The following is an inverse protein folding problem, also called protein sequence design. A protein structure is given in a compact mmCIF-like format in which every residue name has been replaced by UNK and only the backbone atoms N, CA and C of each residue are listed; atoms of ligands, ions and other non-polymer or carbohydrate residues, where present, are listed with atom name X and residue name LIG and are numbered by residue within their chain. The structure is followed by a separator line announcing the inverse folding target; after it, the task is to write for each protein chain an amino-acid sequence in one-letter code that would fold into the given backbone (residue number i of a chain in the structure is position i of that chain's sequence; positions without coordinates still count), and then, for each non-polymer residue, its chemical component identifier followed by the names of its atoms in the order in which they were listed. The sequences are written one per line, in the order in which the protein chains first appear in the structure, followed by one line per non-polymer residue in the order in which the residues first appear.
data_IF_695366010524
#
_entry.id   IF_695366010524
#
_cell.length_a   1.000
_cell.length_b   1.000
_cell.length_c   1.000
_cell.angle_alpha   90.00
_cell.angle_beta   90.00
_cell.angle_gamma   90.00
#
_symmetry.space_group_name_H-M   'P 1'
#
loop_
_entity.id
_entity.type
_entity.pdbx_description
1 polymer ?
#
# COMPACT_ATOMS: atom_id res chain seq x y z
N UNK A 1 5.12 -9.17 -8.10
CA UNK A 1 4.45 -9.74 -6.86
C UNK A 1 3.26 -10.35 -6.92
N UNK A 2 2.62 -8.71 -6.48
CA UNK A 2 1.33 -9.07 -6.21
C UNK A 2 0.17 -8.97 -7.23
N UNK A 3 0.69 -7.85 -7.90
CA UNK A 3 0.08 -8.30 -9.47
C UNK A 3 -0.37 -9.24 -10.23
N UNK A 4 0.79 -10.46 -10.32
CA UNK A 4 0.92 -11.78 -11.02
C UNK A 4 0.56 -13.14 -10.18
N UNK A 5 0.74 -12.92 -8.76
CA UNK A 5 -0.15 -13.95 -7.43
C UNK A 5 -1.77 -13.56 -7.37
N UNK A 6 -2.26 -12.53 -7.22
CA UNK A 6 -3.72 -11.92 -7.22
C UNK A 6 -4.17 -12.45 -8.89
N UNK A 7 -3.81 -12.08 -9.86
CA UNK A 7 -3.88 -12.38 -10.79
C UNK A 7 -4.25 -14.15 -11.72
N UNK A 8 -2.98 -14.29 -11.60
CA UNK A 8 -2.98 -15.94 -11.86
C UNK A 8 -4.02 -16.91 -10.90
N UNK A 9 -4.09 -16.72 -9.55
CA UNK A 9 -5.14 -17.01 -8.96
C UNK A 9 -6.35 -17.63 -9.06
N UNK A 10 -6.57 -16.17 -9.77
CA UNK A 10 -8.23 -16.31 -10.97
C UNK A 10 -8.11 -16.70 -11.77
N UNK A 11 -7.43 -16.58 -12.97
CA UNK A 11 -7.03 -16.76 -14.00
C UNK A 11 -7.13 -17.85 -14.49
N UNK A 12 -6.36 -18.60 -13.88
CA UNK A 12 -5.72 -20.47 -14.28
C UNK A 12 -7.14 -21.34 -13.52
N UNK A 13 -8.05 -20.59 -12.95
CA UNK A 13 -9.13 -21.68 -12.54
C UNK A 13 -10.51 -21.19 -13.49
N UNK A 14 -10.48 -19.96 -13.95
CA UNK A 14 -11.53 -19.31 -15.32
C UNK A 14 -11.08 -20.09 -16.00
N UNK A 15 -10.20 -20.38 -16.75
CA UNK A 15 -9.35 -20.80 -18.05
C UNK A 15 -10.13 -22.52 -17.58
N UNK A 16 -9.59 -23.19 -16.34
CA UNK A 16 -9.51 -24.74 -16.50
C UNK A 16 -10.94 -25.03 -16.42
N UNK A 17 -11.49 -24.97 -16.52
CA UNK A 17 -13.33 -25.52 -16.24
C UNK A 17 -13.63 -26.31 -14.87
N UNK A 18 -12.39 -26.50 -14.01
CA UNK A 18 -12.72 -27.15 -12.83
C UNK A 18 -13.54 -26.28 -11.73
N UNK A 19 -14.15 -25.41 -11.75
CA UNK A 19 -14.97 -24.86 -10.89
C UNK A 19 -16.57 -25.58 -11.19
N UNK A 20 -16.89 -26.63 -12.19
CA UNK A 20 -17.70 -27.52 -11.77
C UNK A 20 -17.68 -28.71 -11.39
N UNK A 21 -16.36 -28.86 -10.88
CA UNK A 21 -15.91 -30.15 -9.69
C UNK A 21 -15.92 -29.41 -8.40
N UNK A 22 -15.65 -28.24 -8.17
CA UNK A 22 -15.59 -27.72 -6.37
C UNK A 22 -16.93 -26.69 -5.79
N UNK A 23 -17.19 -27.14 -7.63
CA UNK A 23 -19.09 -26.41 -6.49
C UNK A 23 -19.86 -28.12 -6.19
N UNK A 24 -19.60 -28.90 -5.81
CA UNK A 24 -20.17 -30.27 -5.63
C UNK A 24 -20.91 -29.58 -4.34
N UNK A 25 -20.43 -28.57 -3.27
CA UNK A 25 -20.60 -28.10 -2.21
C UNK A 25 -21.58 -26.93 -2.22
N UNK A 26 -22.61 -26.54 -1.51
CA UNK A 26 -22.76 -25.31 -2.25
C UNK A 26 -22.58 -24.03 -1.32
N UNK A 27 -21.21 -23.51 -1.63
CA UNK A 27 -20.53 -22.19 -1.08
C UNK A 27 -21.08 -21.37 -2.04
N UNK A 28 -21.21 -20.27 -1.46
CA UNK A 28 -21.85 -19.29 -2.26
C UNK A 28 -20.51 -18.56 -3.05
N UNK A 29 -20.56 -18.53 -4.50
CA UNK A 29 -19.65 -17.67 -4.94
C UNK A 29 -18.80 -16.81 -4.16
N UNK A 30 -19.62 -15.97 -4.37
CA UNK A 30 -18.96 -14.91 -2.77
C UNK A 30 -18.32 -14.56 -2.34
N UNK A 31 -18.73 -15.90 -1.41
CA UNK A 31 -17.54 -16.20 -0.06
C UNK A 31 -16.33 -16.87 -0.73
N UNK A 32 -16.31 -17.84 -1.87
CA UNK A 32 -15.17 -18.21 -2.46
C UNK A 32 -14.21 -17.20 -2.87
N UNK A 33 -14.75 -15.98 -2.96
CA UNK A 33 -13.87 -15.01 -3.52
C UNK A 33 -13.33 -14.49 -2.88
N UNK A 34 -13.65 -14.12 -1.40
CA UNK A 34 -13.24 -13.47 -0.19
C UNK A 34 -12.28 -14.52 0.20
N UNK A 35 -12.91 -15.78 0.67
CA UNK A 35 -11.70 -16.38 1.13
C UNK A 35 -10.42 -16.44 0.38
N UNK A 36 -10.40 -16.49 -0.80
CA UNK A 36 -9.39 -16.57 -1.74
C UNK A 36 -8.28 -15.29 -1.40
N UNK A 37 -9.08 -14.04 -1.85
CA UNK A 37 -8.56 -12.41 -1.25
C UNK A 37 -8.37 -12.63 -0.20
N UNK A 38 -8.31 -13.16 1.49
CA UNK A 38 -8.36 -12.75 2.15
C UNK A 38 -7.09 -14.09 2.74
N UNK A 39 -7.00 -15.16 2.07
CA UNK A 39 -5.86 -15.95 2.15
C UNK A 39 -4.71 -15.55 1.51
N UNK A 40 -4.73 -14.27 0.07
CA UNK A 40 -3.74 -13.87 -0.33
C UNK A 40 -3.41 -12.40 0.64
N UNK A 41 -4.15 -12.13 1.46
CA UNK A 41 -4.19 -11.13 2.46
C UNK A 41 -2.93 -11.75 3.40
N UNK A 42 -3.70 -12.35 3.80
CA UNK A 42 -2.51 -13.04 5.34
C UNK A 42 -1.57 -13.69 4.95
N UNK A 43 -1.35 -14.16 3.67
CA UNK A 43 0.29 -14.97 3.05
C UNK A 43 1.00 -13.26 2.76
N UNK A 44 0.04 -12.32 2.29
CA UNK A 44 1.48 -11.41 1.88
C UNK A 44 1.58 -10.72 3.06
N UNK A 45 0.14 -10.03 4.19
CA UNK A 45 1.05 -9.70 5.52
C UNK A 45 1.55 -10.34 6.26
N UNK A 46 1.78 -11.27 6.46
CA UNK A 46 2.86 -12.45 6.90
C UNK A 46 4.52 -11.77 6.36
N UNK A 47 4.43 -11.99 5.13
CA UNK A 47 5.65 -11.85 4.18
C UNK A 47 6.08 -10.68 4.77
N UNK A 48 5.32 -9.47 4.76
CA UNK A 48 5.46 -7.96 4.59
C UNK A 48 5.95 -7.52 6.63
N UNK A 49 5.11 -8.05 7.44
CA UNK A 49 5.57 -8.20 8.86
C UNK A 49 6.90 -8.74 8.81
N UNK A 50 7.25 -10.30 8.26
CA UNK A 50 8.75 -10.63 8.38
C UNK A 50 10.05 -9.52 7.87
N UNK A 51 9.71 -9.11 6.75
CA UNK A 51 10.25 -8.46 6.15
C UNK A 51 10.92 -7.17 7.42
N UNK A 52 9.96 -6.32 7.66
CA UNK A 52 9.86 -5.38 8.27
C UNK A 52 10.24 -5.29 10.06
N UNK A 53 10.01 -6.49 10.22
CA UNK A 53 10.72 -7.03 11.74
C UNK A 53 12.10 -7.27 10.89
N UNK A 54 12.71 -7.95 10.40
CA UNK A 54 14.01 -7.87 10.00
C UNK A 54 14.63 -6.19 9.71
N UNK A 55 14.01 -5.52 9.18
CA UNK A 55 14.44 -4.24 8.59
C UNK A 55 14.76 -3.34 9.88
N UNK A 56 13.77 -3.61 11.03
CA UNK A 56 13.84 -2.77 12.12
C UNK A 56 14.92 -3.29 13.41
N UNK A 57 15.19 -4.68 13.25
CA UNK A 57 16.31 -5.10 13.96
C UNK A 57 17.02 -4.68 13.37
N UNK A 58 17.69 -4.70 12.34
CA UNK A 58 19.16 -4.42 11.71
C UNK A 58 19.47 -3.23 11.43
N UNK A 59 18.12 -1.64 11.42
CA UNK A 59 17.94 -0.46 12.02
C UNK A 59 18.36 -0.11 13.12
N UNK A 60 17.59 -0.59 14.05
CA UNK A 60 17.91 -0.42 15.26
C UNK A 60 19.40 -0.31 15.98
N UNK A 61 20.06 -1.17 15.45
CA UNK A 61 21.45 -1.32 15.64
C UNK A 61 22.07 -1.18 15.14
N UNK A 62 22.13 -0.55 13.64
CA UNK A 62 23.05 -0.11 13.07
C UNK A 62 23.08 1.77 12.95
N UNK A 63 22.09 2.18 13.39
CA UNK A 63 21.38 3.67 13.29
C UNK A 63 22.61 4.65 14.16
N UNK A 64 22.67 5.42 14.45
CA UNK A 64 23.75 6.49 15.23
C UNK A 64 22.51 7.05 16.55
N UNK A 65 23.10 6.08 17.60
CA UNK A 65 21.91 6.52 18.94
C UNK A 65 22.85 6.73 19.81
N UNK A 66 22.27 7.36 20.82
CA UNK A 66 22.70 7.48 22.23
C UNK A 66 22.52 6.06 23.51
N UNK A 67 21.69 5.17 22.77
CA UNK A 67 21.02 3.96 23.42
C UNK A 67 22.04 2.59 22.61
N UNK A 68 21.41 1.55 23.40
CA UNK A 68 22.48 -0.15 22.39
C UNK A 68 21.45 -0.36 21.60
N UNK A 69 19.75 0.15 21.66
CA UNK A 69 18.68 0.08 20.62
C UNK A 69 17.96 1.06 20.19
N UNK A 70 17.93 2.01 19.17
CA UNK A 70 16.80 2.87 18.71
C UNK A 70 15.38 2.42 18.94
N UNK A 71 14.93 2.47 20.08
CA UNK A 71 13.37 1.90 20.25
C UNK A 71 12.63 3.16 19.60
N UNK A 72 12.69 4.54 19.19
CA UNK A 72 12.24 5.46 18.42
C UNK A 72 11.93 5.39 17.03
N UNK A 73 12.39 4.65 16.55
CA UNK A 73 12.28 3.64 15.07
C UNK A 73 11.73 2.72 14.72
N UNK A 74 11.10 2.10 16.25
CA UNK A 74 9.77 1.06 16.08
C UNK A 74 8.65 1.38 15.33
N UNK A 75 8.34 2.63 16.31
CA UNK A 75 7.36 3.40 15.72
C UNK A 75 6.97 3.50 14.02
N UNK A 76 8.28 4.39 13.87
CA UNK A 76 8.22 4.52 11.79
C UNK A 76 7.82 3.26 11.28
N UNK A 77 8.77 2.11 11.40
CA UNK A 77 8.38 0.68 10.80
C UNK A 77 7.60 -0.14 10.97
N UNK A 78 6.42 0.42 12.24
CA UNK A 78 5.28 0.04 12.76
C UNK A 78 4.25 0.61 11.45
N UNK A 79 4.34 1.74 11.58
CA UNK A 79 3.74 2.64 10.38
C UNK A 79 3.52 2.45 8.97
N UNK A 80 5.10 2.04 8.69
CA UNK A 80 5.74 1.31 7.29
C UNK A 80 4.44 0.00 7.04
N UNK A 81 4.81 -0.60 7.95
CA UNK A 81 4.22 -2.46 8.14
C UNK A 81 2.57 -1.75 7.96
N UNK A 82 2.04 -1.30 8.81
CA UNK A 82 0.63 -0.80 8.26
C UNK A 82 0.31 -0.14 7.18
N UNK A 83 1.27 1.20 6.58
CA UNK A 83 0.95 1.46 5.43
C UNK A 83 0.82 0.61 4.15
N UNK A 84 2.14 -0.11 4.37
CA UNK A 84 2.36 -1.27 3.43
C UNK A 84 1.05 -2.54 3.19
N UNK A 85 0.48 -2.62 4.11
CA UNK A 85 -0.78 -3.42 4.68
C UNK A 85 -1.76 -2.93 4.13
N UNK A 86 -2.44 -1.77 4.17
CA UNK A 86 -3.43 -1.50 3.64
C UNK A 86 -3.13 -1.26 2.43
N UNK A 87 -1.61 -0.66 1.90
CA UNK A 87 -2.13 -0.74 0.23
C UNK A 87 -2.26 -1.90 -0.59
N UNK A 88 -1.62 -2.93 -0.37
CA UNK A 88 -1.41 -4.20 -0.64
C UNK A 88 -2.90 -4.60 -0.43
N UNK A 89 -4.13 -4.28 0.42
CA UNK A 89 -5.20 -4.68 0.48
C UNK A 89 -5.84 -3.81 -0.75
N UNK A 90 -5.66 -2.50 -1.26
CA UNK A 90 -6.31 -1.94 -1.99
C UNK A 90 -5.94 -2.67 -3.42
N UNK A 91 -4.80 -2.71 -3.45
CA UNK A 91 -3.74 -3.24 -5.13
C UNK A 91 -4.83 -4.20 -5.43
N UNK A 92 -4.60 -5.14 -3.75
CA UNK A 92 -5.39 -7.15 -4.11
C UNK A 92 -5.89 -6.85 -4.88
N UNK A 93 -7.45 -6.14 -3.97
CA UNK A 93 -8.73 -5.97 -4.97
C UNK A 93 -8.85 -5.20 -6.05
N UNK A 94 -7.85 -4.32 -6.35
CA UNK A 94 -8.41 -3.40 -7.57
C UNK A 94 -7.86 -4.64 -8.52
N UNK A 95 -6.44 -5.61 -8.29
CA UNK A 95 -6.02 -6.19 -9.62
C UNK A 95 -6.94 -7.42 -9.74
N UNK A 96 -7.24 -8.18 -8.83
CA UNK A 96 -8.46 -8.93 -8.92
C UNK A 96 -9.68 -9.08 -9.20
N UNK A 97 -10.23 -7.89 -9.23
CA UNK A 97 -11.70 -6.99 -9.79
C UNK A 97 -11.42 -7.13 -11.42
N UNK A 98 -10.26 -6.31 -11.72
CA UNK A 98 -9.55 -6.36 -13.51
C UNK A 98 -9.69 -7.70 -13.97
N UNK A 99 -9.23 -8.58 -13.00
CA UNK A 99 -9.51 -9.97 -13.40
C UNK A 99 -10.48 -10.83 -13.73
N UNK A 100 -11.20 -10.10 -12.90
CA UNK A 100 -12.88 -10.66 -13.18
C UNK A 100 -13.31 -10.22 -14.43
N UNK A 101 -13.13 -8.94 -14.44
CA UNK A 101 -14.12 -8.10 -15.74
C UNK A 101 -14.14 -9.02 -16.80
N UNK A 102 -12.49 -8.92 -17.20
CA UNK A 102 -11.86 -8.67 -18.77
C UNK A 102 -10.76 -10.14 -19.14
N UNK A 103 -11.21 -10.52 -20.22
CA UNK A 103 -10.12 -11.82 -20.52
C UNK A 103 -8.84 -11.29 -20.65
N UNK A 104 -8.85 -9.80 -21.29
CA UNK A 104 -7.55 -8.95 -21.03
C UNK A 104 -7.30 -7.95 -19.64
N UNK A 105 -7.66 -8.58 -18.76
CA UNK A 105 -7.68 -8.02 -17.85
C UNK A 105 -6.26 -7.61 -17.07
N UNK A 106 -4.85 -8.39 -17.13
CA UNK A 106 -4.06 -7.82 -17.40
C UNK A 106 -3.63 -7.24 -18.20
N UNK A 107 -3.88 -6.49 -19.08
CA UNK A 107 -3.31 -5.48 -19.67
C UNK A 107 -4.07 -3.87 -18.84
N UNK A 108 -4.80 -3.77 -18.44
CA UNK A 108 -5.48 -2.85 -17.47
C UNK A 108 -4.69 -3.15 -16.31
N UNK A 109 -4.60 -3.90 -15.69
CA UNK A 109 -3.71 -3.72 -14.84
C UNK A 109 -2.33 -3.47 -15.05
N UNK A 110 -1.48 -3.38 -16.24
CA UNK A 110 -0.42 -3.34 -16.22
C UNK A 110 -0.35 -1.66 -15.79
N UNK A 111 -1.21 -1.12 -17.36
CA UNK A 111 -1.77 0.54 -17.52
C UNK A 111 -2.12 1.22 -15.85
N UNK A 112 -2.56 0.44 -15.20
CA UNK A 112 -2.75 0.76 -13.67
C UNK A 112 -1.60 0.74 -12.96
N UNK A 113 -0.61 -0.27 -13.19
CA UNK A 113 0.47 -0.29 -12.44
C UNK A 113 1.51 1.01 -13.04
N UNK A 114 1.59 1.24 -14.40
CA UNK A 114 2.59 2.30 -14.36
C UNK A 114 1.97 3.56 -14.47
N UNK A 115 0.78 4.12 -14.34
CA UNK A 115 -0.39 4.94 -13.53
C UNK A 115 0.26 5.55 -12.13
N UNK A 116 0.20 4.06 -11.12
CA UNK A 116 0.55 4.09 -9.77
C UNK A 116 2.12 4.85 -9.39
N UNK A 117 3.23 3.86 -10.78
CA UNK A 117 4.55 3.87 -10.54
C UNK A 117 4.18 5.69 -11.24
N UNK A 118 4.34 6.28 -11.44
CA UNK A 118 4.49 7.82 -11.99
C UNK A 118 3.74 8.71 -10.96
N UNK A 119 2.75 8.03 -10.37
CA UNK A 119 2.22 9.04 -9.15
C UNK A 119 3.16 8.87 -8.06
N UNK A 120 3.81 7.30 -7.95
CA UNK A 120 4.84 7.48 -7.09
C UNK A 120 6.10 8.57 -7.16
N UNK A 121 6.05 8.31 -8.02
CA UNK A 121 7.82 9.54 -8.33
C UNK A 121 7.27 10.90 -8.29
N UNK A 122 5.91 11.36 -8.86
CA UNK A 122 5.44 12.80 -8.49
C UNK A 122 5.04 12.63 -7.13
N UNK A 123 5.07 12.15 -6.32
CA UNK A 123 4.64 12.40 -5.23
C UNK A 123 6.05 12.66 -4.01
N UNK A 124 7.02 11.58 -4.67
CA UNK A 124 7.81 11.81 -3.55
C UNK A 124 8.84 13.28 -4.21
N UNK A 125 9.17 13.23 -5.73
CA UNK A 125 10.13 14.44 -6.30
C UNK A 125 8.75 15.65 -5.96
N UNK A 126 7.75 16.10 -6.00
CA UNK A 126 7.00 17.18 -6.02
C UNK A 126 6.80 17.07 -4.71
N UNK A 127 7.51 18.02 -4.08
CA UNK A 127 6.62 18.51 -2.42
C UNK A 127 5.25 19.89 -2.91
N UNK A 128 5.03 19.59 -3.85
CA UNK A 128 3.94 20.08 -4.10
C UNK A 128 2.45 19.21 -4.33
N UNK A 129 1.03 19.34 -3.55
CA UNK A 129 0.27 18.50 -3.25
C UNK A 129 -0.74 19.14 -4.51
N UNK A 130 -0.25 18.09 -6.15
CA UNK A 130 -0.99 18.55 -7.01
C UNK A 130 -2.39 17.41 -7.04
N UNK A 131 -3.34 17.94 -6.97
CA UNK A 131 -4.95 17.41 -6.94
C UNK A 131 -4.70 16.17 -7.65
N UNK A 132 -3.57 15.43 -8.88
CA UNK A 132 -3.53 14.67 -9.19
C UNK A 132 -2.97 13.40 -8.94
N UNK A 133 -1.90 13.66 -7.59
CA UNK A 133 -1.23 12.58 -6.81
C UNK A 133 -2.46 11.97 -5.75
N UNK A 134 -3.82 13.11 -5.34
CA UNK A 134 -4.39 12.07 -4.38
C UNK A 134 -5.46 10.99 -4.91
N UNK A 135 -5.37 11.04 -6.55
CA UNK A 135 -6.22 9.85 -7.15
C UNK A 135 -5.23 8.88 -7.06
N UNK A 136 -4.23 8.72 -6.87
CA UNK A 136 -3.25 7.33 -6.73
C UNK A 136 -3.37 6.90 -5.30
N UNK A 137 -3.07 5.53 -5.06
CA UNK A 137 -3.04 4.37 -3.70
C UNK A 137 -1.58 5.17 -3.15
N UNK A 138 -1.15 5.12 -3.89
CA UNK A 138 0.89 5.50 -3.41
C UNK A 138 0.47 6.62 -2.48
N UNK A 139 0.20 7.98 -2.92
CA UNK A 139 -0.13 8.89 -2.07
C UNK A 139 -0.55 9.03 -1.12
N UNK A 140 -1.61 8.18 -0.62
CA UNK A 140 -2.44 7.71 0.42
C UNK A 140 -1.52 7.06 1.56
N UNK A 141 -0.40 5.66 1.07
CA UNK A 141 0.31 5.25 1.80
C UNK A 141 1.24 6.21 2.10
N UNK A 142 1.90 6.95 1.35
CA UNK A 142 2.66 7.94 1.54
C UNK A 142 2.86 9.15 2.57
N UNK A 143 1.51 9.36 2.61
CA UNK A 143 0.55 10.17 3.63
C UNK A 143 0.41 9.66 5.14
N UNK A 144 0.48 8.35 5.50
CA UNK A 144 0.33 7.25 6.75
C UNK A 144 1.79 7.76 6.86
N UNK A 145 2.52 7.29 6.18
CA UNK A 145 4.31 7.32 6.72
C UNK A 145 4.42 8.81 7.17
N UNK A 146 4.38 9.95 6.20
CA UNK A 146 4.73 11.02 6.40
C UNK A 146 4.20 11.56 7.60
N UNK A 147 2.78 11.49 8.22
CA UNK A 147 2.82 11.65 9.36
C UNK A 147 3.04 11.29 10.72
N UNK A 148 3.50 9.47 10.99
CA UNK A 148 4.05 9.28 11.40
C UNK A 148 5.82 9.67 11.64
N UNK A 149 6.12 10.23 10.96
CA UNK A 149 7.61 10.73 10.22
C UNK A 149 8.13 12.09 10.99
N UNK A 150 7.18 13.02 10.93
CA UNK A 150 6.53 14.42 11.68
C UNK A 150 6.70 13.88 12.96
N UNK A 151 5.97 12.89 13.56
CA UNK A 151 5.70 12.42 15.10
C UNK A 151 7.19 11.97 15.79
N UNK A 152 7.86 11.24 14.67
CA UNK A 152 8.91 10.12 15.19
C UNK A 152 10.36 11.10 14.81
N UNK A 153 10.39 11.61 13.86
CA UNK A 153 11.50 12.82 14.13
C UNK A 153 11.47 14.20 13.57
N UNK A 154 11.23 14.69 15.24
CA UNK A 154 10.46 16.10 15.33
C UNK A 154 11.78 16.97 14.76
N UNK A 155 12.82 16.56 14.50
CA UNK A 155 13.70 17.65 14.48
C UNK A 155 14.31 17.84 13.41
N UNK A 156 13.62 17.11 12.10
CA UNK A 156 14.17 16.54 10.83
C UNK A 156 13.64 18.41 9.70
N UNK A 157 12.63 18.95 10.56
CA UNK A 157 12.53 20.25 9.62
C UNK A 157 13.65 20.96 10.28
N UNK A 158 13.75 21.19 11.74
CA UNK A 158 15.02 22.06 12.07
C UNK A 158 16.32 21.78 11.28
N UNK A 159 16.95 20.86 11.68
CA UNK A 159 17.97 19.90 10.70
C UNK A 159 18.35 20.50 9.75
N UNK A 160 17.11 20.49 8.69
CA UNK A 160 17.03 20.80 7.27
C UNK A 160 17.55 22.26 7.58
N UNK A 161 16.83 22.88 8.19
CA UNK A 161 17.06 24.64 8.25
C UNK A 161 18.22 25.32 8.22
N UNK A 162 18.98 23.74 9.48
CA UNK A 162 20.58 24.04 9.55
C UNK A 162 20.86 24.05 8.80
N UNK A 163 21.04 22.77 8.42
CA UNK A 163 21.74 22.43 7.19
C UNK A 163 21.73 22.85 5.70
N UNK A 164 20.37 23.85 5.70
CA UNK A 164 20.47 24.79 5.01
C UNK A 164 21.75 26.40 4.96
N UNK A 165 21.14 26.66 5.80
CA UNK A 165 22.12 27.85 6.74
C UNK A 165 23.43 27.77 6.88
N UNK A 166 23.87 26.80 7.26
CA UNK A 166 25.12 26.04 7.46
C UNK A 166 25.95 25.40 5.99
N UNK A 167 25.09 25.34 4.94
CA UNK A 167 26.05 24.37 3.92
C UNK A 167 26.24 23.64 3.76
N UNK A 168 25.78 22.75 4.96
CA UNK A 168 25.99 21.17 5.31
C UNK A 168 25.63 20.06 4.23
N UNK A 169 26.85 19.29 3.77
CA UNK A 169 26.60 18.25 2.94
C UNK A 169 26.16 17.20 3.74
N UNK A 170 24.92 16.27 2.91
CA UNK A 170 23.55 16.09 2.85
C UNK A 170 22.25 16.33 3.24
N UNK A 171 21.85 17.73 3.53
CA UNK A 171 21.00 18.51 4.02
C UNK A 171 20.23 18.35 2.78
N UNK A 172 20.48 18.45 0.93
CA UNK A 172 19.57 18.66 0.31
C UNK A 172 19.05 17.12 -0.27
N UNK A 173 19.90 15.84 0.44
CA UNK A 173 18.90 14.20 0.06
C UNK A 173 17.83 14.39 1.59
N UNK A 174 18.41 14.54 2.68
CA UNK A 174 17.18 15.17 3.80
C UNK A 174 15.95 15.77 3.48
N UNK A 175 16.25 17.18 2.67
CA UNK A 175 15.53 17.77 1.95
C UNK A 175 14.40 16.91 0.96
N UNK A 176 15.20 16.42 0.19
CA UNK A 176 14.34 15.82 -0.85
C UNK A 176 13.58 14.45 -0.62
N UNK A 177 13.69 13.61 0.58
CA UNK A 177 13.47 12.87 1.39
C UNK A 177 12.35 12.91 2.64
N UNK A 178 12.18 13.81 2.97
CA UNK A 178 11.71 13.83 3.89
C UNK A 178 9.98 15.04 3.55
N UNK A 179 9.19 14.04 3.64
CA UNK A 179 7.96 14.24 3.52
C UNK A 179 7.54 15.04 4.70
N UNK A 180 6.38 16.18 4.23
CA UNK A 180 5.34 17.15 5.39
C UNK A 180 4.31 16.50 4.88
N UNK A 181 3.12 15.90 5.53
CA UNK A 181 1.67 15.56 5.38
C UNK A 181 0.89 16.58 4.67
N UNK A 182 0.93 16.22 3.63
CA UNK A 182 0.48 17.74 2.77
C UNK A 182 -1.28 18.14 2.73
N UNK A 183 -1.86 16.94 3.47
CA UNK A 183 -3.77 17.42 3.44
C UNK A 183 -3.81 18.69 4.57
N UNK A 184 -2.47 19.70 4.78
CA UNK A 184 -2.94 20.57 5.80
C UNK A 184 -3.62 20.70 7.31
N UNK A 185 -3.84 19.51 7.51
CA UNK A 185 -4.19 19.38 8.53
C UNK A 185 -3.51 18.80 9.95
N UNK A 186 -3.77 18.86 11.22
CA UNK A 186 -2.77 17.98 12.21
C UNK A 186 -2.11 16.70 11.49
N UNK A 187 -0.85 16.23 12.03
CA UNK A 187 -0.15 15.25 11.25
C UNK A 187 -1.22 13.59 11.42
N UNK A 188 -2.02 13.92 12.81
CA UNK A 188 -3.06 12.48 13.05
C UNK A 188 -3.95 12.69 12.79
N UNK A 189 -4.75 14.07 12.18
CA UNK A 189 -5.67 13.72 11.36
C UNK A 189 -5.31 12.85 9.67
N UNK A 190 -4.59 13.55 9.07
CA UNK A 190 -3.84 12.96 8.05
C UNK A 190 -3.90 11.30 7.91
N UNK A 191 -3.29 10.98 8.96
CA UNK A 191 -2.81 9.51 9.18
C UNK A 191 -4.79 9.04 9.12
N UNK A 192 -5.62 9.13 9.72
CA UNK A 192 -6.77 8.50 9.91
C UNK A 192 -7.48 9.07 8.95
N UNK A 193 -7.64 10.20 7.96
CA UNK A 193 -8.20 10.03 6.79
C UNK A 193 -7.45 9.42 5.71
N UNK A 194 -6.36 9.05 5.78
CA UNK A 194 -5.61 8.47 4.65
C UNK A 194 -5.94 6.76 4.88
N UNK A 195 -5.68 6.32 5.87
CA UNK A 195 -6.25 4.81 6.52
C UNK A 195 -7.92 4.60 6.11
N UNK A 196 -8.73 5.66 6.50
CA UNK A 196 -10.00 5.68 5.97
C UNK A 196 -9.82 5.52 4.46
N UNK A 197 -9.34 6.43 3.58
CA UNK A 197 -9.45 6.81 2.16
C UNK A 197 -9.01 5.04 2.02
N UNK A 198 -8.25 4.38 2.12
CA UNK A 198 -7.58 3.36 1.93
C UNK A 198 -8.60 1.72 2.14
N UNK A 199 -8.94 2.16 3.00
CA UNK A 199 -10.03 1.46 3.90
C UNK A 199 -11.06 1.42 2.87
N UNK A 200 -12.35 2.52 2.36
CA UNK A 200 -13.42 2.88 1.53
C UNK A 200 -12.86 2.05 0.32
N UNK A 201 -11.68 2.49 -0.24
CA UNK A 201 -11.25 1.70 -1.81
C UNK A 201 -11.46 0.43 -1.68
N UNK A 202 -10.39 -0.10 -1.05
CA UNK A 202 -10.74 -1.68 -0.63
C UNK A 202 -11.89 -2.21 -0.48
N UNK A 203 -12.81 -1.85 0.26
CA UNK A 203 -14.17 -2.10 0.32
C UNK A 203 -14.97 -1.55 -0.97
N UNK A 204 -14.88 -0.99 -1.26
CA UNK A 204 -15.79 -0.16 -2.45
C UNK A 204 -15.84 -1.49 -3.69
N UNK A 205 -14.26 -1.69 -4.05
CA UNK A 205 -13.71 -2.60 -5.05
C UNK A 205 -14.00 -4.12 -4.50
N UNK A 206 -13.71 -4.33 -3.26
CA UNK A 206 -14.01 -5.82 -3.05
C UNK A 206 -15.57 -5.53 -3.06
N UNK A 207 -17.12 -5.44 -3.30
CA UNK A 207 -18.04 -5.09 -3.02
C UNK A 207 -18.28 -5.37 -4.85
N UNK A 208 -17.80 -4.66 -5.29
CA UNK A 208 -17.99 -4.28 -6.88
C UNK A 208 -17.31 -5.76 -7.60
N UNK A 209 -16.31 -6.68 -6.96
CA UNK A 209 -15.22 -7.71 -7.32
C UNK A 209 -16.66 -8.88 -6.76
N UNK A 210 -16.84 -8.53 -5.88
CA UNK A 210 -17.93 -9.71 -5.77
C UNK A 210 -19.41 -10.05 -6.15
N UNK A 211 -20.00 -8.40 -6.39
CA UNK A 211 -21.35 -8.64 -7.08
C UNK A 211 -21.32 -8.74 -8.74
N UNK A 212 -19.85 -8.45 -9.26
CA UNK A 212 -19.70 -8.95 -10.88
C UNK A 212 -19.47 -10.19 -10.95
N UNK A 213 -18.63 -11.18 -9.93
CA UNK A 213 -18.37 -12.30 -10.29
C UNK A 213 -19.86 -13.40 -9.77
N UNK A 214 -20.76 -12.70 -8.69
CA UNK A 214 -21.84 -13.57 -8.95
C UNK A 214 -23.26 -13.27 -9.85
N UNK A 215 -22.36 -12.37 -11.04
CA UNK A 215 -23.25 -12.44 -12.32
C UNK A 215 -23.04 -12.76 -13.15
N UNK A 216 -21.83 -13.36 -13.54
CA UNK A 216 -21.29 -14.54 -14.34
C UNK A 216 -22.01 -15.57 -14.00
N UNK A 217 -23.30 -15.81 -15.06
CA UNK A 217 -23.96 -17.21 -15.65
C UNK A 217 -22.51 -17.45 -16.17
N UNK A 218 -22.42 -19.10 -15.81
CA UNK A 218 -21.79 -20.43 -16.40
C UNK A 218 -22.72 -20.43 -17.92
N UNK A 219 -21.80 -20.19 -18.97
CA UNK A 219 -21.94 -20.54 -20.80
C UNK A 219 -21.11 -21.71 -20.89
#
# INVERSE_FOLDING_TARGET
MPLFLATGLIRDEMESETLHYLIGKPIARGEFYAYRLGGYFVMTWAYLASLVLIMNIITGFIAPSESFFRFQDIQMWAAILFASCLMVMAYGTIFSTFGIFTKYGMLASIFFGVWEFMMAMLTLIGTGSFFVTRMSIVFWGMQIIDSVSTYTWRDSEYLIQQGSFHDLEGHQALESFYGVPSIGSSPLTTLFISATVLIIITFTVFFIGQSAFKRKELK
#
